data_IF_208750648417
#
_entry.id   IF_208750648417
#
_cell.length_a   1.000
_cell.length_b   1.000
_cell.length_c   1.000
_cell.angle_alpha   90.00
_cell.angle_beta   90.00
_cell.angle_gamma   90.00
#
_symmetry.space_group_name_H-M   'P 1'
#
loop_
_entity.id
_entity.type
_entity.pdbx_description
1 polymer ?
#
# COMPACT_ATOMS: atom_id res chain seq x y z
N UNK A 1 -42.48 25.82 -20.43
CA UNK A 1 -41.21 24.58 -20.01
C UNK A 1 -41.54 23.06 -20.60
N UNK A 2 -40.11 22.71 -20.89
CA UNK A 2 -40.48 21.42 -21.37
C UNK A 2 -40.95 20.69 -19.85
N UNK A 3 -41.74 19.50 -20.59
CA UNK A 3 -42.74 18.72 -19.06
C UNK A 3 -41.88 17.29 -18.67
N UNK A 4 -41.15 17.89 -17.63
CA UNK A 4 -39.83 16.83 -16.91
C UNK A 4 -40.93 15.95 -16.32
N UNK A 5 -40.59 14.57 -16.60
CA UNK A 5 -41.67 13.71 -15.68
C UNK A 5 -40.84 12.74 -14.74
N UNK A 6 -40.85 12.89 -13.47
CA UNK A 6 -40.31 11.70 -12.66
C UNK A 6 -40.68 10.86 -12.12
N UNK A 7 -39.96 9.74 -12.16
CA UNK A 7 -40.26 8.22 -11.61
C UNK A 7 -39.21 8.45 -10.06
N UNK A 8 -40.42 8.39 -8.78
CA UNK A 8 -39.89 8.08 -7.44
C UNK A 8 -39.04 7.08 -7.44
N UNK A 9 -37.62 6.78 -6.83
CA UNK A 9 -37.24 5.64 -6.77
C UNK A 9 -37.74 4.87 -5.13
N UNK A 10 -37.72 3.76 -5.08
CA UNK A 10 -37.56 3.16 -4.00
C UNK A 10 -36.78 2.29 -3.50
N UNK A 11 -35.53 3.31 -2.41
CA UNK A 11 -34.63 2.85 -1.68
C UNK A 11 -34.53 1.71 -1.33
N UNK A 12 -35.44 -0.23 -1.45
CA UNK A 12 -35.74 -0.52 -1.15
C UNK A 12 -35.12 -1.55 -1.88
N UNK A 13 -36.10 -1.35 -3.16
CA UNK A 13 -35.95 -2.42 -4.22
C UNK A 13 -35.38 -1.73 -5.91
N UNK A 14 -35.02 -0.50 -5.47
CA UNK A 14 -34.54 0.05 -6.93
C UNK A 14 -33.03 0.75 -6.42
N UNK A 15 -32.35 0.45 -5.14
CA UNK A 15 -30.96 1.13 -5.11
C UNK A 15 -30.30 -0.21 -4.34
N UNK A 16 -29.39 -0.57 -4.79
CA UNK A 16 -28.11 -1.59 -4.19
C UNK A 16 -26.81 -1.24 -4.31
N UNK A 17 -26.14 -0.91 -3.16
CA UNK A 17 -24.95 -0.70 -2.85
C UNK A 17 -24.22 -1.77 -3.03
N UNK A 18 -23.07 -1.55 -3.82
CA UNK A 18 -21.86 -2.83 -3.89
C UNK A 18 -20.84 -2.32 -3.82
N UNK A 19 -19.69 -3.08 -3.34
CA UNK A 19 -18.72 -2.91 -3.22
C UNK A 19 -17.42 -3.62 -3.49
N UNK A 20 -16.74 -2.86 -4.23
CA UNK A 20 -15.80 -4.06 -5.23
C UNK A 20 -14.70 -3.80 -4.95
N UNK A 21 -13.93 -4.54 -5.13
CA UNK A 21 -12.14 -4.45 -4.63
C UNK A 21 -11.72 -4.95 -5.77
N UNK A 22 -10.89 -3.82 -6.47
CA UNK A 22 -9.34 -3.97 -7.43
C UNK A 22 -8.35 -4.55 -6.57
N UNK A 23 -7.76 -5.03 -7.64
CA UNK A 23 -6.05 -5.58 -7.25
C UNK A 23 -5.30 -5.42 -8.44
N UNK A 24 -4.31 -4.71 -8.17
CA UNK A 24 -3.19 -4.38 -8.92
C UNK A 24 -2.02 -5.05 -8.39
N UNK A 25 -0.64 -5.56 -8.80
CA UNK A 25 0.40 -6.49 -8.76
C UNK A 25 1.44 -5.16 -8.61
N UNK A 26 2.16 -5.18 -7.77
CA UNK A 26 3.29 -4.03 -8.13
C UNK A 26 4.52 -4.69 -7.68
N UNK A 27 5.00 -5.10 -8.75
CA UNK A 27 7.16 -5.78 -8.01
C UNK A 27 7.68 -4.18 -8.69
N UNK A 28 8.40 -3.91 -7.08
CA UNK A 28 8.86 -2.90 -7.14
C UNK A 28 10.49 -3.34 -7.25
N UNK A 29 11.40 -3.69 -8.19
CA UNK A 29 12.58 -4.26 -8.50
C UNK A 29 13.61 -3.45 -8.00
N UNK A 30 14.63 -4.62 -7.66
CA UNK A 30 15.72 -3.99 -6.83
C UNK A 30 16.72 -3.20 -8.02
N UNK A 31 16.72 -2.90 -9.15
CA UNK A 31 17.19 -2.27 -10.04
C UNK A 31 17.10 -0.37 -9.88
N UNK A 32 15.35 -0.89 -9.20
CA UNK A 32 14.91 1.15 -8.97
C UNK A 32 15.54 1.01 -7.62
N UNK A 33 15.75 0.15 -6.71
CA UNK A 33 16.16 0.81 -5.32
C UNK A 33 17.62 0.69 -5.51
N UNK A 34 18.12 -0.18 -6.17
CA UNK A 34 20.12 0.42 -6.01
C UNK A 34 20.43 0.63 -8.02
N UNK A 35 21.24 1.25 -7.83
CA UNK A 35 22.11 1.30 -9.30
C UNK A 35 22.05 1.22 -10.78
N UNK A 36 20.76 1.68 -10.87
CA UNK A 36 20.22 1.68 -12.49
C UNK A 36 20.30 3.14 -12.69
N UNK A 37 19.90 4.10 -11.56
CA UNK A 37 20.33 5.98 -12.07
C UNK A 37 21.66 6.04 -11.51
N UNK A 38 22.99 5.47 -11.75
CA UNK A 38 24.20 5.82 -11.65
C UNK A 38 24.88 4.91 -11.05
N UNK A 39 26.11 5.40 -10.03
CA UNK A 39 27.05 4.29 -9.24
C UNK A 39 26.19 4.05 -7.87
N UNK A 40 25.69 2.91 -7.14
CA UNK A 40 25.32 2.62 -5.95
C UNK A 40 26.32 4.14 -4.99
N UNK A 41 25.56 4.11 -4.49
CA UNK A 41 25.45 5.36 -2.98
C UNK A 41 25.84 6.64 -3.27
N UNK A 42 25.48 6.91 -5.12
CA UNK A 42 25.13 7.90 -5.75
C UNK A 42 24.60 8.51 -6.85
N UNK A 43 23.44 7.68 -6.57
CA UNK A 43 22.55 7.00 -7.43
C UNK A 43 21.64 8.60 -7.50
N UNK A 44 21.33 8.90 -8.70
CA UNK A 44 20.37 10.17 -8.84
C UNK A 44 18.88 10.12 -8.84
N UNK A 45 18.35 8.85 -8.78
CA UNK A 45 16.68 8.45 -8.28
C UNK A 45 16.93 8.14 -6.79
N UNK A 46 18.11 8.76 -5.77
CA UNK A 46 17.77 7.99 -4.49
C UNK A 46 18.12 9.96 -3.26
N UNK A 47 17.11 10.39 -2.98
CA UNK A 47 17.25 11.69 -2.08
C UNK A 47 17.79 11.44 -0.71
N UNK A 48 18.92 12.08 -0.25
CA UNK A 48 19.52 12.27 1.02
C UNK A 48 19.22 13.70 1.07
N UNK A 49 18.10 13.94 2.15
CA UNK A 49 17.72 15.35 3.08
C UNK A 49 18.83 15.79 3.90
N UNK A 50 18.91 17.35 3.59
CA UNK A 50 19.94 17.72 4.69
C UNK A 50 19.66 17.81 6.44
N UNK A 51 18.21 17.10 6.70
CA UNK A 51 17.80 16.68 8.15
C UNK A 51 18.11 15.35 8.51
N UNK A 52 19.11 14.22 7.51
CA UNK A 52 19.40 13.08 7.67
C UNK A 52 18.58 12.07 8.28
N UNK A 53 17.44 12.21 8.45
CA UNK A 53 16.71 11.20 8.61
C UNK A 53 15.89 10.17 8.19
N UNK A 54 15.70 10.60 7.07
CA UNK A 54 15.49 9.02 5.87
C UNK A 54 15.69 9.86 4.64
N UNK A 55 15.63 8.39 3.88
CA UNK A 55 15.99 8.82 2.28
C UNK A 55 15.08 7.87 1.46
N UNK A 56 14.71 8.86 0.49
CA UNK A 56 13.58 8.86 -0.53
C UNK A 56 14.16 8.20 -1.55
N UNK A 57 13.47 7.13 -2.58
CA UNK A 57 13.25 6.49 -3.41
C UNK A 57 12.30 6.96 -4.69
N UNK A 58 12.79 6.59 -5.76
CA UNK A 58 12.26 7.44 -6.86
C UNK A 58 12.26 6.34 -7.87
N UNK A 59 11.19 6.21 -9.06
CA UNK A 59 11.46 5.32 -10.04
C UNK A 59 12.30 6.06 -11.05
N UNK A 60 12.61 7.62 -10.67
CA UNK A 60 13.66 8.68 -11.88
C UNK A 60 14.43 9.07 -10.83
N UNK A 61 15.31 9.87 -11.69
CA UNK A 61 16.03 11.15 -11.40
C UNK A 61 15.47 11.71 -10.22
N UNK A 62 15.62 12.74 -8.84
CA UNK A 62 14.58 13.02 -8.61
C UNK A 62 14.41 14.38 -8.50
N UNK A 63 14.78 15.00 -9.45
CA UNK A 63 14.93 16.06 -10.57
C UNK A 63 14.16 16.49 -11.75
N UNK A 64 13.98 15.10 -12.20
CA UNK A 64 13.05 15.28 -13.59
C UNK A 64 11.60 15.42 -12.72
N UNK A 65 11.08 16.44 -13.27
CA UNK A 65 9.21 16.93 -13.35
C UNK A 65 8.18 15.23 -13.82
N UNK A 66 9.14 14.11 -13.94
CA UNK A 66 7.85 13.22 -14.43
C UNK A 66 8.52 11.98 -13.35
N UNK A 67 9.20 12.23 -12.38
CA UNK A 67 9.21 11.29 -10.90
C UNK A 67 8.28 10.83 -10.08
N UNK A 68 7.99 10.07 -9.96
CA UNK A 68 7.25 9.89 -8.37
C UNK A 68 8.21 9.22 -6.90
N UNK A 69 7.64 9.45 -6.29
CA UNK A 69 8.17 8.68 -4.49
C UNK A 69 7.33 7.67 -4.50
N UNK A 70 8.16 6.64 -4.42
CA UNK A 70 7.84 4.95 -4.22
C UNK A 70 7.86 4.59 -2.87
N UNK A 71 8.97 4.46 -2.51
CA UNK A 71 9.18 5.17 -1.27
C UNK A 71 10.18 5.70 0.05
N UNK A 72 10.29 5.76 1.34
CA UNK A 72 11.29 6.24 1.80
C UNK A 72 11.62 4.96 3.32
N UNK A 73 12.78 5.15 3.06
CA UNK A 73 13.40 4.21 4.14
C UNK A 73 14.22 4.86 5.18
N UNK A 74 13.84 4.26 6.22
CA UNK A 74 15.12 5.01 7.53
C UNK A 74 14.95 4.04 8.83
N UNK A 75 16.01 4.06 10.11
CA UNK A 75 16.40 3.24 10.47
C UNK A 75 15.94 4.12 11.96
N UNK A 76 15.96 2.85 13.19
CA UNK A 76 15.57 3.36 14.54
C UNK A 76 15.97 2.22 15.43
N UNK A 77 16.11 1.89 16.46
CA UNK A 77 16.66 1.18 17.62
C UNK A 77 15.94 1.78 19.10
N UNK A 78 15.62 1.06 19.59
CA UNK A 78 14.44 1.34 21.23
C UNK A 78 16.14 1.77 22.12
N UNK A 79 15.86 2.74 22.85
CA UNK A 79 16.87 3.35 23.77
C UNK A 79 17.06 1.95 25.14
N UNK A 80 15.95 1.10 25.18
CA UNK A 80 16.77 -0.10 26.40
C UNK A 80 17.63 -1.02 25.71
N UNK A 81 18.14 -0.73 24.16
CA UNK A 81 19.19 -1.55 23.48
C UNK A 81 20.60 -1.46 23.24
N UNK A 82 20.74 -1.56 24.71
CA UNK A 82 22.58 -1.64 24.81
C UNK A 82 23.12 -2.22 23.86
N UNK A 83 24.45 -2.31 23.25
CA UNK A 83 25.08 -0.95 23.16
C UNK A 83 24.74 0.21 22.26
N UNK A 84 23.75 0.09 21.50
CA UNK A 84 22.90 1.09 20.39
C UNK A 84 22.39 2.57 20.74
N UNK A 85 21.96 2.16 22.15
CA UNK A 85 21.49 3.34 22.63
C UNK A 85 22.21 4.30 23.51
N UNK A 86 23.64 3.25 23.64
CA UNK A 86 25.11 4.23 24.26
C UNK A 86 25.87 4.57 23.17
N UNK A 87 25.57 4.86 21.85
CA UNK A 87 26.40 4.79 20.65
C UNK A 87 27.38 6.33 20.92
N UNK A 88 28.18 6.43 20.72
CA UNK A 88 28.56 8.21 20.76
C UNK A 88 28.76 9.06 19.32
N UNK A 89 27.41 8.33 18.28
CA UNK A 89 27.26 8.70 17.01
C UNK A 89 26.22 9.95 16.78
N UNK A 90 26.87 10.97 16.54
CA UNK A 90 26.28 11.96 15.67
C UNK A 90 24.54 11.94 15.66
N UNK A 91 24.49 11.19 15.40
CA UNK A 91 22.53 10.63 15.08
C UNK A 91 22.43 10.18 16.17
N UNK A 92 22.78 9.44 17.22
CA UNK A 92 21.93 8.28 17.90
C UNK A 92 20.45 8.76 18.24
N UNK A 93 20.79 10.05 18.90
CA UNK A 93 19.46 10.83 19.38
C UNK A 93 18.68 10.86 18.55
N UNK A 94 18.72 11.11 17.14
CA UNK A 94 18.00 10.94 15.50
C UNK A 94 17.32 9.81 15.83
N UNK A 95 18.23 8.37 15.62
CA UNK A 95 17.39 7.15 15.94
C UNK A 95 16.90 6.36 17.04
N UNK A 96 16.93 6.78 17.73
CA UNK A 96 15.54 6.57 18.94
C UNK A 96 14.54 7.49 18.81
N UNK A 97 14.95 8.67 18.45
CA UNK A 97 13.25 9.50 18.13
C UNK A 97 12.79 8.99 16.78
N UNK A 98 13.48 8.21 15.74
CA UNK A 98 12.65 8.17 14.45
C UNK A 98 11.85 6.38 15.07
N UNK A 99 12.35 5.43 16.17
CA UNK A 99 11.77 4.13 16.83
C UNK A 99 10.57 4.56 17.18
N UNK A 100 10.72 5.93 18.22
CA UNK A 100 9.63 5.78 19.31
C UNK A 100 8.47 6.67 18.49
N UNK A 101 8.60 7.86 17.67
CA UNK A 101 7.76 8.38 16.57
C UNK A 101 6.88 7.05 15.72
N UNK A 102 7.49 6.05 14.98
CA UNK A 102 7.19 5.30 14.06
C UNK A 102 5.90 4.46 15.29
N UNK A 103 6.60 3.95 16.23
CA UNK A 103 5.87 3.36 17.27
C UNK A 103 4.31 4.01 17.63
N UNK A 104 4.82 5.63 18.09
CA UNK A 104 3.50 6.62 18.42
C UNK A 104 2.87 6.60 17.70
N UNK A 105 3.06 6.59 16.11
CA UNK A 105 1.98 6.65 14.78
C UNK A 105 1.50 5.87 14.82
N UNK A 106 1.76 4.19 14.83
CA UNK A 106 1.43 3.26 14.12
C UNK A 106 0.84 2.34 15.57
N UNK A 107 1.52 2.41 16.74
CA UNK A 107 1.00 1.24 17.55
C UNK A 107 0.18 2.50 19.06
N UNK A 108 0.37 3.39 18.97
CA UNK A 108 0.26 4.21 19.95
C UNK A 108 0.77 4.07 21.62
N UNK A 109 -0.06 4.29 22.53
CA UNK A 109 0.27 4.35 23.93
C UNK A 109 0.03 3.15 24.46
N UNK A 110 0.17 2.72 25.65
CA UNK A 110 0.00 1.34 26.37
C UNK A 110 0.41 1.82 28.47
N UNK A 111 -0.64 0.87 28.84
CA UNK A 111 -0.32 0.78 30.49
C UNK A 111 -0.75 2.30 30.85
N UNK A 112 -1.03 2.17 32.42
CA UNK A 112 -1.42 3.33 32.96
C UNK A 112 -0.32 4.13 33.04
N UNK A 113 1.00 4.21 32.82
CA UNK A 113 2.27 4.88 32.39
C UNK A 113 1.87 6.11 31.35
N UNK A 114 1.28 5.74 29.90
CA UNK A 114 1.05 6.06 28.75
C UNK A 114 2.69 5.49 28.41
N UNK A 115 2.95 4.77 28.02
CA UNK A 115 4.56 4.19 27.63
C UNK A 115 4.55 3.86 26.29
N UNK A 116 4.89 4.33 25.38
CA UNK A 116 4.86 4.16 23.81
C UNK A 116 5.54 2.26 23.22
N UNK A 117 4.21 2.01 22.66
CA UNK A 117 4.26 0.55 22.10
C UNK A 117 5.03 0.25 21.01
N UNK A 118 6.51 -0.98 21.79
CA UNK A 118 7.17 -1.24 21.02
C UNK A 118 6.67 -1.88 19.82
N UNK A 119 7.41 -2.11 19.05
CA UNK A 119 6.76 -3.35 17.69
C UNK A 119 7.50 -4.53 18.30
N UNK A 120 6.61 -5.46 18.15
CA UNK A 120 6.41 -7.15 18.17
C UNK A 120 6.52 -7.98 17.16
N UNK A 121 7.11 -9.28 17.18
CA UNK A 121 7.53 -10.15 16.34
C UNK A 121 6.37 -10.98 16.32
N UNK A 122 5.31 -10.73 16.98
CA UNK A 122 4.31 -11.23 17.17
C UNK A 122 2.95 -10.17 17.16
N UNK A 123 1.49 -10.82 17.33
CA UNK A 123 0.74 -10.04 17.21
C UNK A 123 -0.47 -9.73 18.69
N UNK A 124 0.30 -10.08 19.73
CA UNK A 124 -0.18 -10.00 20.95
C UNK A 124 0.29 -8.84 21.54
N UNK A 125 1.23 -8.51 21.22
CA UNK A 125 1.00 -6.90 22.18
C UNK A 125 1.45 -6.99 23.54
N UNK A 126 2.24 -8.00 23.93
CA UNK A 126 2.42 -8.11 25.28
C UNK A 126 3.82 -7.62 25.91
N UNK A 127 4.53 -7.30 24.81
CA UNK A 127 6.11 -6.49 25.32
C UNK A 127 7.15 -7.82 25.40
N UNK A 128 6.64 -9.22 25.05
CA UNK A 128 7.36 -10.78 24.43
C UNK A 128 7.43 -10.49 23.12
N UNK A 129 9.22 -10.50 22.64
CA UNK A 129 9.51 -10.53 21.84
C UNK A 129 9.68 -8.86 20.78
N UNK A 130 9.81 -8.14 21.50
CA UNK A 130 10.34 -6.72 20.95
C UNK A 130 10.86 -6.75 19.83
N UNK A 131 10.94 -5.74 19.03
CA UNK A 131 11.58 -5.64 17.42
C UNK A 131 12.54 -4.07 18.37
N UNK A 132 13.87 -4.39 18.98
CA UNK A 132 14.81 -3.09 19.38
C UNK A 132 15.17 -2.55 18.83
N UNK A 133 15.37 -2.96 17.32
CA UNK A 133 16.37 -2.51 15.90
C UNK A 133 15.57 -2.66 15.03
N UNK A 134 14.90 -1.74 14.34
CA UNK A 134 14.77 -1.91 13.06
C UNK A 134 15.18 -1.08 11.80
N UNK A 135 14.52 -1.72 10.62
CA UNK A 135 14.33 -0.65 9.41
C UNK A 135 13.12 -0.50 9.08
N UNK A 136 12.98 0.83 8.89
CA UNK A 136 11.53 0.89 8.42
C UNK A 136 11.08 1.52 6.87
N UNK A 137 10.64 0.85 5.75
CA UNK A 137 10.07 1.07 4.87
C UNK A 137 8.75 2.00 4.61
N UNK A 138 8.69 2.40 4.16
CA UNK A 138 7.06 3.64 4.17
C UNK A 138 7.07 4.10 2.99
N UNK A 139 6.02 2.94 2.12
CA UNK A 139 5.24 3.24 0.64
C UNK A 139 4.60 4.38 0.32
N UNK A 140 5.00 5.02 -0.73
CA UNK A 140 3.64 6.04 -1.22
C UNK A 140 2.45 5.43 -1.41
N UNK A 141 1.40 6.12 -1.03
CA UNK A 141 -0.36 6.41 -1.40
C UNK A 141 -0.27 6.22 -2.80
N UNK A 142 0.44 6.77 -3.44
CA UNK A 142 0.76 6.22 -5.13
C UNK A 142 0.71 5.15 -5.67
N UNK A 143 1.37 4.24 -4.68
CA UNK A 143 1.57 2.88 -4.62
C UNK A 143 0.21 1.89 -4.21
N UNK A 144 0.28 2.07 -2.60
CA UNK A 144 -0.66 1.52 -1.73
C UNK A 144 -1.91 1.39 -2.32
N UNK A 145 -2.54 2.59 -2.42
CA UNK A 145 -3.85 3.59 -3.27
C UNK A 145 -4.08 3.45 -1.55
N UNK A 146 -5.41 2.56 -1.40
CA UNK A 146 -6.32 2.44 -0.11
C UNK A 146 -5.19 1.58 0.91
N UNK A 147 -5.12 0.60 0.50
CA UNK A 147 -3.91 -0.41 1.52
C UNK A 147 -3.46 -1.52 0.74
N UNK A 148 -2.39 -1.94 1.06
CA UNK A 148 -1.51 -3.05 0.93
C UNK A 148 -2.83 -4.61 1.15
N UNK A 149 -2.84 -5.11 0.06
CA UNK A 149 -3.55 -6.93 0.10
C UNK A 149 -3.06 -7.56 1.49
N UNK A 150 -3.60 -8.10 2.04
CA UNK A 150 -3.05 -9.16 3.20
C UNK A 150 -3.09 -10.31 2.54
N UNK A 151 -1.77 -10.96 2.84
CA UNK A 151 -1.50 -12.16 2.16
C UNK A 151 -0.85 -11.59 0.74
N UNK A 152 -0.39 -11.02 0.51
CA UNK A 152 0.04 -10.51 -0.64
C UNK A 152 1.44 -9.41 -0.88
N UNK A 153 2.27 -9.54 0.73
CA UNK A 153 3.35 -8.61 0.89
C UNK A 153 4.41 -9.58 0.99
N UNK A 154 5.51 -9.60 -0.07
CA UNK A 154 6.94 -10.25 -0.03
C UNK A 154 7.81 -9.41 -0.31
N UNK A 155 9.13 -9.23 0.89
CA UNK A 155 10.33 -8.63 0.49
C UNK A 155 11.60 -9.54 0.92
N UNK A 156 11.91 -9.29 -0.89
CA UNK A 156 13.43 -10.56 -0.82
C UNK A 156 14.51 -9.72 -0.21
N UNK A 157 14.99 -10.52 0.58
CA UNK A 157 16.36 -9.64 0.89
C UNK A 157 17.46 -10.79 0.48
N UNK A 158 18.89 -10.29 0.50
CA UNK A 158 20.10 -10.77 0.13
C UNK A 158 20.91 -11.09 1.58
N UNK A 159 21.09 -12.04 2.02
CA UNK A 159 22.27 -12.27 3.63
C UNK A 159 23.00 -12.55 2.65
N UNK A 160 24.07 -12.39 1.06
CA UNK A 160 25.20 -12.95 0.67
C UNK A 160 26.32 -12.20 1.67
N UNK A 161 27.32 -12.24 1.28
CA UNK A 161 28.66 -11.09 1.43
C UNK A 161 27.88 -10.00 0.47
N UNK A 162 28.99 -8.83 1.09
CA UNK A 162 28.33 -7.72 0.82
C UNK A 162 28.62 -7.31 -0.86
N UNK A 163 30.11 -8.29 -1.32
CA UNK A 163 30.22 -7.59 -2.73
C UNK A 163 28.92 -8.51 -3.72
N UNK A 164 27.93 -9.62 -2.69
CA UNK A 164 27.50 -10.64 -3.94
C UNK A 164 26.37 -11.08 -2.89
N UNK A 165 25.12 -9.80 -2.44
CA UNK A 165 24.79 -9.83 -1.43
C UNK A 165 23.47 -10.43 -1.67
N UNK A 166 23.26 -11.57 -3.13
CA UNK A 166 22.07 -12.20 -3.59
C UNK A 166 22.78 -14.06 -3.92
N UNK A 167 24.05 -13.91 -3.48
CA UNK A 167 24.50 -15.24 -4.60
C UNK A 167 25.77 -15.71 -3.36
N UNK A 168 25.30 -17.57 -2.99
CA UNK A 168 25.96 -17.72 -1.93
C UNK A 168 27.42 -18.18 -2.29
N UNK A 169 28.58 -17.38 -1.90
CA UNK A 169 29.52 -17.82 -2.08
C UNK A 169 30.26 -18.70 -1.68
N UNK A 170 31.30 -19.16 -2.20
CA UNK A 170 32.19 -20.89 -2.05
C UNK A 170 32.33 -21.35 -0.71
N UNK A 171 32.22 -21.99 -0.11
CA UNK A 171 32.81 -22.40 1.29
C UNK A 171 31.25 -22.26 2.05
N UNK A 172 30.11 -21.65 2.24
CA UNK A 172 29.01 -21.85 2.77
C UNK A 172 28.21 -23.18 2.63
N UNK A 173 28.24 -24.08 4.10
CA UNK A 173 27.59 -25.50 4.25
C UNK A 173 26.28 -25.13 3.73
N UNK A 174 25.63 -25.98 3.00
CA UNK A 174 24.36 -26.59 2.58
C UNK A 174 22.88 -26.13 3.51
N UNK A 175 22.90 -25.11 4.25
CA UNK A 175 22.06 -24.14 4.80
C UNK A 175 21.69 -22.95 4.77
N UNK A 176 23.36 -22.50 4.20
CA UNK A 176 23.34 -20.80 4.34
C UNK A 176 22.82 -20.51 3.28
N UNK A 177 20.91 -19.88 3.37
CA UNK A 177 20.52 -19.48 2.10
C UNK A 177 21.03 -18.00 2.18
N UNK A 178 21.88 -17.30 0.78
CA UNK A 178 21.78 -16.13 0.66
C UNK A 178 20.90 -15.03 0.57
N UNK A 179 19.48 -15.97 0.52
CA UNK A 179 18.14 -14.97 -0.21
C UNK A 179 17.31 -15.39 0.70
N UNK A 180 16.89 -14.56 1.56
CA UNK A 180 15.28 -14.83 2.20
C UNK A 180 14.18 -14.08 1.52
N UNK A 181 12.82 -14.40 1.57
CA UNK A 181 11.97 -14.10 1.50
C UNK A 181 11.06 -13.79 3.09
N UNK A 182 10.55 -12.32 3.00
CA UNK A 182 10.11 -12.07 4.42
C UNK A 182 8.60 -12.06 3.62
N UNK A 183 7.11 -12.37 4.16
CA UNK A 183 6.60 -12.47 3.64
C UNK A 183 5.21 -12.34 4.71
N UNK A 184 4.10 -12.05 4.49
CA UNK A 184 2.54 -12.25 5.74
C UNK A 184 1.77 -13.42 5.19
N UNK A 185 2.73 -14.55 5.00
CA UNK A 185 2.00 -15.73 5.20
C UNK A 185 1.11 -16.26 5.50
N UNK A 186 0.64 -15.57 7.05
CA UNK A 186 -0.38 -15.66 8.08
C UNK A 186 -1.67 -14.96 7.75
N UNK A 187 -1.41 -14.07 7.26
CA UNK A 187 -2.38 -12.93 7.18
C UNK A 187 -3.42 -13.01 6.17
N UNK A 188 -4.93 -12.94 6.77
CA UNK A 188 -5.63 -13.21 5.69
C UNK A 188 -6.96 -11.77 5.61
N UNK A 189 -7.38 -11.84 4.92
CA UNK A 189 -8.84 -11.01 4.57
C UNK A 189 -10.07 -10.82 5.33
N UNK A 190 -10.05 -11.95 6.04
CA UNK A 190 -10.96 -12.15 7.01
C UNK A 190 -10.96 -11.83 8.32
N UNK A 191 -9.54 -10.98 8.58
CA UNK A 191 -8.87 -10.74 9.90
C UNK A 191 -8.48 -11.91 10.67
N UNK A 192 -8.09 -13.41 9.97
CA UNK A 192 -7.04 -14.07 10.69
C UNK A 192 -5.67 -13.74 10.55
N UNK A 193 -5.02 -14.03 11.87
CA UNK A 193 -3.37 -13.65 11.31
C UNK A 193 -3.06 -12.33 11.32
N UNK A 194 -3.75 -11.45 11.55
CA UNK A 194 -3.92 -9.81 11.66
C UNK A 194 -4.70 -9.42 13.15
N UNK A 195 -3.69 -7.99 13.45
CA UNK A 195 -4.29 -7.70 14.78
C UNK A 195 -4.66 -6.11 14.35
N UNK A 196 -5.38 -5.19 15.03
CA UNK A 196 -5.82 -3.82 14.80
C UNK A 196 -5.38 -2.91 15.86
N UNK A 197 -4.60 -1.51 15.41
CA UNK A 197 -3.45 -0.55 15.76
C UNK A 197 -4.44 0.59 15.22
N UNK A 198 -3.69 1.75 15.61
CA UNK A 198 -3.75 3.27 15.59
C UNK A 198 -3.05 3.38 13.77
N UNK A 199 -2.61 3.14 13.52
CA UNK A 199 -1.92 2.34 12.16
C UNK A 199 -2.81 1.36 11.37
N UNK A 200 -3.81 0.96 11.78
CA UNK A 200 -5.01 0.07 11.31
C UNK A 200 -3.98 -1.20 11.07
N UNK A 201 -4.37 -2.11 10.35
CA UNK A 201 -4.86 -3.67 10.39
C UNK A 201 -2.49 -3.66 10.12
N UNK A 202 -2.63 -5.08 10.41
CA UNK A 202 -0.88 -4.90 10.49
C UNK A 202 -0.76 -6.65 10.70
N UNK A 203 0.12 -6.80 10.04
CA UNK A 203 0.54 -8.69 10.02
C UNK A 203 1.93 -8.55 10.09
N UNK A 204 2.08 -9.78 10.50
CA UNK A 204 4.13 -10.10 11.07
C UNK A 204 4.49 -11.11 9.22
N UNK A 205 5.53 -10.63 9.63
CA UNK A 205 6.47 -11.15 8.42
C UNK A 205 7.48 -11.97 8.62
N UNK A 206 7.12 -13.36 8.40
CA UNK A 206 8.01 -14.81 8.16
C UNK A 206 8.98 -15.03 7.29
N UNK A 207 10.14 -15.20 7.00
CA UNK A 207 10.79 -16.06 6.33
C UNK A 207 10.48 -17.42 5.88
N UNK A 208 9.49 -18.22 6.33
CA UNK A 208 8.67 -19.19 5.76
C UNK A 208 7.48 -18.63 5.15
N UNK A 209 7.48 -19.80 4.36
CA UNK A 209 6.16 -19.50 3.76
C UNK A 209 4.77 -20.16 3.81
N UNK A 210 4.98 -21.15 5.22
CA UNK A 210 4.22 -21.71 5.66
C UNK A 210 4.58 -21.78 7.55
N UNK A 211 4.37 -20.52 7.87
CA UNK A 211 5.15 -20.12 9.50
C UNK A 211 4.49 -21.33 10.17
N UNK A 212 5.13 -21.34 11.25
CA UNK A 212 4.37 -22.48 12.25
C UNK A 212 4.26 -21.95 13.54
N UNK A 213 3.56 -22.06 14.69
CA UNK A 213 3.57 -21.53 15.76
C UNK A 213 5.05 -21.32 16.65
N UNK A 214 6.15 -21.93 16.02
CA UNK A 214 7.66 -21.95 16.48
C UNK A 214 8.44 -20.68 15.69
N UNK A 215 7.57 -20.39 14.63
CA UNK A 215 8.54 -20.03 13.76
C UNK A 215 8.41 -17.95 14.47
N UNK A 216 9.18 -17.39 14.23
CA UNK A 216 9.87 -15.83 14.91
C UNK A 216 9.37 -14.87 13.67
N UNK A 217 8.83 -14.03 14.12
CA UNK A 217 8.71 -13.07 13.28
C UNK A 217 9.85 -12.00 12.84
N UNK A 218 10.03 -11.59 11.96
CA UNK A 218 10.87 -10.84 11.31
C UNK A 218 10.60 -9.54 11.01
N UNK A 219 9.69 -9.07 11.14
CA UNK A 219 8.99 -7.88 10.70
C UNK A 219 7.44 -7.90 10.78
N UNK A 220 6.91 -6.67 10.86
CA UNK A 220 5.35 -6.01 10.85
C UNK A 220 5.31 -5.44 9.15
N UNK A 221 3.66 -5.54 9.07
CA UNK A 221 3.57 -4.46 7.64
C UNK A 221 2.33 -4.38 8.07
N UNK A 222 1.80 -3.06 7.99
CA UNK A 222 0.78 -2.07 8.50
C UNK A 222 0.00 -2.02 7.12
N UNK A 223 -1.03 -2.62 6.90
CA UNK A 223 -1.48 -2.97 5.50
C UNK A 223 -2.52 -1.25 4.82
N UNK A 224 -3.20 -0.69 5.98
CA UNK A 224 -3.65 0.72 5.30
C UNK A 224 -2.69 2.04 5.74
N UNK A 225 -1.39 2.12 6.52
CA UNK A 225 -1.02 3.02 6.21
C UNK A 225 0.11 2.95 5.30
N UNK A 226 0.72 1.75 4.73
CA UNK A 226 1.82 1.71 3.88
C UNK A 226 2.90 1.48 4.39
N UNK A 227 3.12 0.83 5.72
CA UNK A 227 4.40 0.98 6.26
C UNK A 227 4.90 -0.75 6.77
N UNK A 228 6.20 -0.65 6.39
CA UNK A 228 6.48 -2.46 6.69
C UNK A 228 8.30 -2.24 7.47
N UNK A 229 7.85 -2.47 8.52
CA UNK A 229 9.13 -2.69 9.56
C UNK A 229 9.40 -4.12 9.69
N UNK A 230 11.09 -3.91 9.67
CA UNK A 230 11.56 -5.01 9.87
C UNK A 230 12.73 -4.84 10.66
N UNK A 231 12.96 -6.21 11.04
CA UNK A 231 14.06 -6.15 12.49
C UNK A 231 15.50 -6.67 12.31
N UNK A 232 16.23 -5.78 12.58
CA UNK A 232 17.90 -6.33 12.09
C UNK A 232 17.92 -7.80 12.40
N UNK A 233 16.79 -8.72 12.82
CA UNK A 233 17.51 -9.89 12.94
C UNK A 233 17.01 -11.14 12.17
N UNK A 234 16.08 -9.82 11.06
CA UNK A 234 16.00 -10.67 9.14
C UNK A 234 17.33 -10.72 8.58
N UNK A 235 18.28 -10.50 8.84
CA UNK A 235 20.00 -10.73 8.50
C UNK A 235 20.82 -11.63 9.01
N UNK A 236 20.41 -12.45 10.26
CA UNK A 236 21.13 -12.70 11.31
C UNK A 236 20.68 -14.37 10.49
N UNK A 237 21.72 -15.30 10.20
CA UNK A 237 22.71 -16.88 9.54
C UNK A 237 22.04 -17.77 10.85
N UNK A 238 21.85 -18.85 10.74
CA UNK A 238 21.67 -19.99 11.47
C UNK A 238 23.06 -20.67 11.42
N UNK A 239 23.94 -20.56 12.29
CA UNK A 239 25.28 -20.93 11.87
C UNK A 239 25.19 -22.34 13.36
N UNK A 240 25.72 -23.57 13.22
CA UNK A 240 25.71 -24.06 14.18
C UNK A 240 24.58 -24.25 15.17
N UNK A 241 23.11 -24.07 15.09
CA UNK A 241 22.20 -24.13 15.95
C UNK A 241 21.56 -22.75 16.20
N UNK A 242 22.04 -21.71 16.43
CA UNK A 242 22.35 -20.27 16.74
C UNK A 242 22.40 -19.38 15.61
N UNK A 243 21.26 -18.68 15.40
CA UNK A 243 21.23 -17.37 14.98
C UNK A 243 22.18 -16.21 15.51
N UNK A 244 22.93 -15.90 14.33
CA UNK A 244 24.32 -14.96 14.24
C UNK A 244 23.91 -13.73 13.21
N UNK A 245 23.99 -12.69 13.51
CA UNK A 245 24.25 -11.41 12.60
C UNK A 245 24.75 -11.45 11.42
N UNK A 246 24.65 -11.14 9.99
CA UNK A 246 26.09 -11.85 9.11
C UNK A 246 26.71 -10.26 9.64
N UNK A 247 28.09 -10.79 9.52
CA UNK A 247 29.51 -9.74 9.80
C UNK A 247 29.53 -9.33 8.60
N UNK A 248 29.06 -8.98 7.94
CA UNK A 248 28.88 -7.76 6.49
C UNK A 248 27.70 -7.61 6.00
N UNK A 249 26.83 -7.18 6.79
CA UNK A 249 25.83 -6.09 6.39
C UNK A 249 26.32 -4.93 5.84
N UNK A 250 27.00 -4.22 6.12
CA UNK A 250 27.73 -3.06 5.39
C UNK A 250 28.97 -2.62 5.18
N UNK A 251 29.09 -2.25 4.35
CA UNK A 251 30.56 -2.05 4.07
C UNK A 251 31.20 -0.12 4.32
N UNK A 252 31.64 0.45 4.95
CA UNK A 252 32.41 1.32 5.11
C UNK A 252 33.88 1.39 4.58
N UNK A 253 33.59 2.21 3.84
CA UNK A 253 35.02 2.73 3.11
C UNK A 253 36.06 3.66 4.12
N UNK A 254 36.82 3.74 4.67
CA UNK A 254 38.15 4.23 5.58
C UNK A 254 37.98 5.55 4.76
N UNK A 255 38.03 6.78 5.59
CA UNK A 255 38.73 7.73 5.03
C UNK A 255 39.87 7.62 4.51
N UNK A 256 40.42 7.98 3.37
CA UNK A 256 41.21 7.38 2.71
C UNK A 256 41.14 7.29 1.19
N UNK A 257 40.04 6.10 0.81
CA UNK A 257 39.51 5.94 -0.73
C UNK A 257 39.48 4.35 -0.73
N UNK A 258 39.08 3.99 -1.84
CA UNK A 258 38.74 2.63 -1.65
C UNK A 258 39.56 0.86 -1.53
N UNK A 259 40.79 1.42 -0.35
CA UNK A 259 41.45 0.67 -0.43
C UNK A 259 40.95 -0.46 1.09
N UNK A 260 40.14 -0.15 2.05
CA UNK A 260 40.19 -0.76 3.40
C UNK A 260 38.89 -0.52 3.41
N UNK A 261 38.17 -1.53 3.34
CA UNK A 261 36.58 -1.80 3.45
C UNK A 261 36.66 -2.42 4.91
N UNK A 262 35.66 -1.50 5.95
CA UNK A 262 35.57 -2.79 7.85
C UNK A 262 34.56 -2.70 7.44
N UNK A 263 34.19 -4.45 7.00
CA UNK A 263 33.05 -5.08 7.08
C UNK A 263 32.14 -5.07 8.30
N UNK A 264 30.62 -4.06 8.81
CA UNK A 264 30.41 -4.20 9.42
C UNK A 264 28.68 -5.12 9.96
N UNK A 265 28.10 -5.74 11.20
CA UNK A 265 27.13 -6.36 11.19
C UNK A 265 25.95 -5.46 11.13
N UNK A 266 24.93 -6.12 11.31
CA UNK A 266 23.34 -5.07 11.17
C UNK A 266 23.69 -4.12 12.83
N UNK A 267 24.02 -4.73 14.07
CA UNK A 267 24.12 -3.77 15.18
C UNK A 267 25.39 -2.80 14.76
N UNK A 268 26.50 -3.49 14.54
CA UNK A 268 27.67 -1.85 13.99
C UNK A 268 27.02 -0.90 13.29
N UNK A 269 26.52 -1.39 12.21
CA UNK A 269 25.87 -0.83 11.39
C UNK A 269 25.26 0.79 12.08
N UNK A 270 24.02 -0.14 13.04
CA UNK A 270 23.13 0.69 13.20
C UNK A 270 23.66 1.67 14.24
N UNK A 271 25.03 1.27 14.94
CA UNK A 271 25.69 2.32 16.13
C UNK A 271 26.37 3.23 15.61
N UNK A 272 27.10 2.92 14.69
CA UNK A 272 28.51 3.45 13.54
C UNK A 272 27.75 3.95 12.73
N UNK A 273 27.47 3.93 11.46
CA UNK A 273 26.70 4.60 10.30
C UNK A 273 26.07 5.67 10.91
N UNK A 274 26.11 6.98 9.78
CA UNK A 274 24.24 8.16 9.61
C UNK A 274 23.50 6.64 9.11
N UNK A 275 22.44 7.84 9.33
CA UNK A 275 20.94 6.85 8.54
C UNK A 275 20.89 6.66 7.31
N UNK A 276 21.59 7.76 6.32
CA UNK A 276 21.21 7.57 5.28
C UNK A 276 22.55 6.27 4.80
N UNK A 277 23.99 6.04 5.29
CA UNK A 277 24.52 4.90 4.70
C UNK A 277 24.21 3.49 5.64
N UNK A 278 23.16 3.79 6.53
CA UNK A 278 21.65 2.38 7.12
C UNK A 278 21.24 2.17 6.34
N UNK A 279 20.42 3.13 5.30
CA UNK A 279 19.29 3.24 4.18
C UNK A 279 20.42 2.83 2.77
N UNK A 280 21.36 3.23 2.66
CA UNK A 280 22.45 2.63 1.71
C UNK A 280 22.89 1.00 1.60
N UNK A 281 23.07 0.74 2.70
CA UNK A 281 23.14 -0.49 3.45
C UNK A 281 22.17 -1.60 3.01
N UNK A 282 20.99 -0.90 3.31
CA UNK A 282 19.50 -2.17 3.56
C UNK A 282 18.97 -1.77 1.90
N UNK A 283 19.20 -1.11 1.25
CA UNK A 283 18.89 -0.96 -0.44
C UNK A 283 19.46 -1.84 -1.04
N UNK A 284 21.19 -2.15 -1.09
CA UNK A 284 22.12 -2.89 -1.31
C UNK A 284 21.85 -4.66 -1.27
N UNK A 285 21.03 -4.56 0.39
CA UNK A 285 20.68 -5.73 0.77
C UNK A 285 19.10 -6.18 0.07
N UNK A 286 18.36 -5.43 -0.40
CA UNK A 286 16.83 -5.60 -1.01
C UNK A 286 17.09 -6.32 -2.64
N UNK A 287 16.36 -6.95 -2.33
CA UNK A 287 16.31 -7.58 -4.09
C UNK A 287 15.23 -7.33 -4.59
N UNK A 288 13.92 -7.41 -4.28
CA UNK A 288 12.76 -6.99 -5.20
C UNK A 288 11.39 -6.64 -3.67
N UNK A 289 10.68 -6.10 -3.62
CA UNK A 289 9.69 -5.89 -3.39
C UNK A 289 8.51 -5.88 -3.68
N UNK A 290 7.48 -6.70 -3.68
CA UNK A 290 6.25 -7.01 -4.33
C UNK A 290 4.77 -7.65 -3.34
N UNK A 291 3.99 -6.61 -3.61
CA UNK A 291 2.55 -6.88 -3.19
C UNK A 291 1.37 -6.68 -3.87
N UNK A 292 0.65 -6.72 -3.66
CA UNK A 292 -1.24 -6.27 -4.56
C UNK A 292 -1.55 -4.76 -3.73
N UNK A 293 -1.84 -3.69 -4.11
CA UNK A 293 -2.41 -2.87 -3.49
C UNK A 293 -4.19 -3.11 -3.87
N UNK A 294 -4.96 -2.70 -3.15
CA UNK A 294 -6.36 -2.45 -3.00
C UNK A 294 -6.56 -2.03 -3.28
N UNK A 295 -7.93 -0.86 -4.36
CA UNK A 295 -8.32 0.16 -3.96
C UNK A 295 -10.41 -0.43 -3.69
N UNK A 296 -10.88 0.69 -2.98
CA UNK A 296 -12.06 0.49 -3.14
C UNK A 296 -13.04 1.25 -3.84
N UNK A 297 -13.67 0.37 -4.38
CA UNK A 297 -14.54 1.19 -5.35
C UNK A 297 -16.15 1.05 -4.72
N UNK A 298 -16.34 1.94 -4.10
CA UNK A 298 -17.94 1.95 -3.96
C UNK A 298 -18.75 2.49 -4.47
N UNK A 299 -19.74 1.61 -5.28
CA UNK A 299 -20.99 1.35 -6.33
C UNK A 299 -22.11 1.94 -5.64
N UNK A 300 -23.17 2.45 -5.92
CA UNK A 300 -24.19 2.27 -5.68
C UNK A 300 -25.09 2.16 -7.67
N UNK A 301 -25.75 1.55 -7.44
CA UNK A 301 -26.60 0.96 -8.30
C UNK A 301 -28.18 1.22 -8.29
N UNK A 302 -28.72 2.22 -9.19
CA UNK A 302 -30.03 2.64 -9.38
C UNK A 302 -30.32 1.85 -10.42
N UNK A 303 -31.86 1.14 -10.15
CA UNK A 303 -32.70 0.64 -11.28
C UNK A 303 -33.73 1.16 -11.78
N UNK A 304 -33.97 2.41 -12.66
CA UNK A 304 -34.37 3.06 -13.14
C UNK A 304 -35.63 2.46 -14.03
N UNK A 305 -36.74 2.19 -13.17
CA UNK A 305 -37.74 1.80 -14.12
C UNK A 305 -38.79 2.57 -14.57
N UNK A 306 -39.25 1.76 -16.00
CA UNK A 306 -39.84 2.58 -16.95
C UNK A 306 -41.08 1.85 -17.22
N UNK A 307 -41.86 1.91 -16.32
CA UNK A 307 -43.00 1.22 -16.66
C UNK A 307 -44.32 1.07 -18.14
N UNK A 308 -44.92 0.54 -18.40
CA UNK A 308 -45.26 1.04 -19.69
C UNK A 308 -46.38 1.98 -20.04
N UNK A 309 -46.77 2.64 -18.77
CA UNK A 309 -48.04 3.51 -18.71
C UNK A 309 -47.02 4.90 -18.80
N UNK A 310 -46.12 5.31 -18.70
CA UNK A 310 -44.63 5.72 -18.43
C UNK A 310 -44.29 6.17 -19.59
N UNK A 311 -43.48 7.96 -19.63
CA UNK A 311 -42.33 7.80 -20.31
C UNK A 311 -42.37 7.48 -21.94
N UNK A 312 -43.32 7.68 -22.03
CA UNK A 312 -44.20 7.12 -23.91
C UNK A 312 -44.11 8.74 -25.14
N UNK A 313 -44.06 9.93 -24.38
CA UNK A 313 -43.50 11.31 -24.63
C UNK A 313 -42.12 11.82 -24.58
N UNK A 314 -41.72 12.44 -25.40
CA UNK A 314 -40.61 13.32 -25.21
C UNK A 314 -40.58 14.76 -25.14
N UNK A 315 -39.56 15.56 -24.28
CA UNK A 315 -39.86 16.86 -24.41
C UNK A 315 -38.95 18.01 -25.55
N UNK A 316 -38.44 16.88 -26.28
CA UNK A 316 -37.71 17.37 -27.55
C UNK A 316 -39.18 18.50 -28.18
N UNK A 317 -38.82 19.71 -28.87
CA UNK A 317 -39.61 20.33 -29.44
C UNK A 317 -40.12 19.62 -30.72
N UNK A 318 -39.08 18.41 -31.66
CA UNK A 318 -40.18 18.27 -32.18
C UNK A 318 -41.33 17.03 -32.24
N UNK A 319 -41.78 16.64 -31.24
CA UNK A 319 -42.78 16.95 -30.34
C UNK A 319 -43.72 17.16 -30.14
N UNK A 320 -43.71 19.11 -30.52
CA UNK A 320 -44.56 19.63 -30.63
C UNK A 320 -45.86 19.93 -31.71
N UNK A 321 -46.28 20.37 -31.39
CA UNK A 321 -47.50 21.00 -33.04
C UNK A 321 -48.30 21.90 -32.48
N UNK A 322 -47.88 23.22 -32.54
CA UNK A 322 -49.08 23.99 -31.84
C UNK A 322 -48.34 24.09 -30.34
N UNK A 323 -49.94 24.50 -29.81
CA UNK A 323 -49.43 23.96 -28.08
C UNK A 323 -49.68 22.95 -27.40
N UNK A 324 -49.89 21.84 -28.16
CA UNK A 324 -49.84 20.23 -28.13
C UNK A 324 -48.31 19.61 -28.58
N UNK A 325 -48.46 18.40 -27.36
CA UNK A 325 -47.67 17.45 -27.80
C UNK A 325 -48.55 16.51 -28.71
N UNK A 326 -47.48 16.94 -30.07
CA UNK A 326 -47.74 15.23 -30.62
C UNK A 326 -46.87 14.12 -30.26
N UNK A 327 -47.87 12.90 -30.07
CA UNK A 327 -47.12 11.65 -29.56
C UNK A 327 -47.29 10.47 -31.03
N UNK A 328 -48.32 11.11 -31.63
CA UNK A 328 -48.55 10.13 -33.09
C UNK A 328 -48.91 10.94 -34.15
N UNK A 329 -48.41 10.30 -35.41
CA UNK A 329 -48.37 10.91 -37.02
C UNK A 329 -50.35 10.81 -36.86
N UNK A 330 -50.96 9.39 -36.70
CA UNK A 330 -52.21 8.89 -37.33
C UNK A 330 -53.01 8.24 -35.28
N UNK A 331 -54.22 8.82 -35.16
CA UNK A 331 -54.92 8.36 -33.89
C UNK A 331 -54.73 7.08 -33.83
N UNK A 332 -54.18 6.31 -34.78
CA UNK A 332 -54.24 4.48 -34.62
C UNK A 332 -52.70 4.46 -34.19
N UNK A 333 -51.83 5.45 -34.47
CA UNK A 333 -50.55 4.66 -33.86
C UNK A 333 -49.99 4.59 -32.99
N UNK A 334 -48.88 3.69 -32.49
CA UNK A 334 -48.27 3.68 -30.95
C UNK A 334 -47.54 4.70 -30.81
N UNK A 335 -47.46 5.48 -29.58
CA UNK A 335 -46.60 6.54 -29.67
C UNK A 335 -45.20 5.89 -29.37
N UNK A 336 -44.50 6.39 -29.78
CA UNK A 336 -42.48 6.42 -29.93
C UNK A 336 -41.85 7.13 -29.10
N UNK A 337 -41.29 7.00 -28.14
CA UNK A 337 -40.29 7.72 -27.61
C UNK A 337 -38.98 7.34 -27.29
N UNK A 338 -37.34 7.53 -27.77
CA UNK A 338 -36.66 7.22 -27.14
C UNK A 338 -36.16 8.09 -26.11
N UNK A 339 -35.22 7.15 -24.93
CA UNK A 339 -34.57 7.21 -23.82
C UNK A 339 -32.90 7.49 -24.19
N UNK A 340 -32.96 8.66 -24.07
CA UNK A 340 -31.20 9.14 -24.29
C UNK A 340 -30.58 9.36 -23.31
N UNK A 341 -30.98 9.62 -21.90
CA UNK A 341 -30.23 9.87 -20.73
C UNK A 341 -30.97 10.08 -19.93
N UNK A 342 -30.56 9.62 -18.45
CA UNK A 342 -31.00 9.31 -16.99
C UNK A 342 -30.42 10.67 -16.44
N UNK A 343 -31.54 10.97 -15.53
CA UNK A 343 -30.94 12.29 -14.77
C UNK A 343 -31.30 11.90 -12.73
N UNK A 344 -30.71 12.02 -12.19
CA UNK A 344 -30.92 11.38 -10.78
C UNK A 344 -31.26 12.65 -9.86
N UNK A 345 -32.50 13.71 -9.55
CA UNK A 345 -32.62 14.91 -8.63
C UNK A 345 -32.70 14.25 -7.33
N UNK A 346 -32.84 14.99 -6.51
CA UNK A 346 -32.88 15.60 -5.33
C UNK A 346 -34.29 15.75 -4.80
N UNK A 347 -34.77 16.19 -3.25
CA UNK A 347 -36.11 15.92 -2.85
C UNK A 347 -36.40 17.40 -3.35
N UNK A 348 -35.56 18.81 -3.42
CA UNK A 348 -35.78 19.54 -3.70
C UNK A 348 -35.62 20.36 -5.33
N UNK A 349 -35.56 19.13 -6.62
CA UNK A 349 -35.13 18.57 -7.78
C UNK A 349 -34.40 19.43 -8.23
N UNK A 350 -33.03 19.14 -7.27
CA UNK A 350 -31.90 19.96 -7.96
C UNK A 350 -31.28 17.94 -8.75
N UNK A 351 -30.69 18.18 -9.79
CA UNK A 351 -29.98 17.69 -10.34
C UNK A 351 -28.56 17.11 -9.57
N UNK A 352 -28.31 15.83 -9.47
CA UNK A 352 -27.31 15.33 -8.67
C UNK A 352 -26.20 14.51 -9.74
N UNK A 353 -26.92 13.60 -10.62
CA UNK A 353 -26.09 13.34 -11.21
C UNK A 353 -26.91 12.77 -12.56
N UNK A 354 -25.99 12.70 -14.34
CA UNK A 354 -26.39 12.47 -15.13
C UNK A 354 -25.91 11.03 -15.78
N UNK A 355 -26.79 10.25 -16.56
CA UNK A 355 -26.11 8.71 -17.40
C UNK A 355 -26.72 9.37 -18.63
N UNK A 356 -25.98 9.18 -19.43
CA UNK A 356 -26.00 9.47 -20.84
C UNK A 356 -26.10 7.51 -21.63
N UNK A 357 -26.61 7.10 -21.86
CA UNK A 357 -26.81 6.20 -22.78
C UNK A 357 -26.44 5.76 -24.26
N UNK A 358 -25.26 4.70 -24.58
CA UNK A 358 -24.68 4.54 -25.39
C UNK A 358 -25.69 4.80 -27.12
N UNK A 359 -26.70 4.30 -27.13
CA UNK A 359 -27.80 4.03 -27.86
C UNK A 359 -28.85 4.79 -27.21
N UNK A 360 -30.15 5.59 -28.31
CA UNK A 360 -31.27 5.99 -27.62
C UNK A 360 -32.18 4.51 -27.53
N UNK A 361 -32.80 4.30 -26.42
CA UNK A 361 -33.47 2.89 -26.16
C UNK A 361 -34.92 3.14 -26.57
N UNK A 362 -35.51 2.58 -27.60
CA UNK A 362 -36.85 2.81 -27.94
C UNK A 362 -38.07 2.54 -27.06
N UNK A 363 -38.45 3.18 -26.23
CA UNK A 363 -39.94 2.92 -25.80
C UNK A 363 -41.24 3.34 -26.53
N UNK A 364 -42.26 2.10 -26.33
CA UNK A 364 -43.90 1.96 -26.83
C UNK A 364 -44.19 1.17 -25.49
N UNK A 365 -45.97 1.40 -25.49
CA UNK A 365 -46.64 1.30 -24.12
C UNK A 365 -46.58 -0.17 -24.10
N UNK A 366 -46.03 -0.75 -24.92
CA UNK A 366 -46.37 -2.21 -24.78
C UNK A 366 -44.75 -2.92 -23.83
N UNK A 367 -44.26 -1.71 -24.10
CA UNK A 367 -42.57 -2.67 -23.46
C UNK A 367 -42.43 -1.86 -21.99
N UNK A 368 -42.20 -2.53 -20.83
CA UNK A 368 -41.53 -2.07 -19.82
C UNK A 368 -39.61 -2.28 -20.00
N UNK A 369 -39.18 -0.63 -19.59
CA UNK A 369 -37.94 -0.93 -19.68
C UNK A 369 -37.07 -0.98 -17.80
N UNK A 370 -36.10 -1.52 -17.90
CA UNK A 370 -35.16 -1.01 -16.55
C UNK A 370 -33.60 -0.74 -16.78
N UNK A 371 -33.75 0.55 -16.60
CA UNK A 371 -32.02 1.27 -16.93
C UNK A 371 -31.15 0.59 -15.62
N UNK A 372 -30.22 0.10 -15.20
CA UNK A 372 -29.34 0.12 -14.93
C UNK A 372 -28.11 0.77 -14.78
N UNK A 373 -28.43 1.96 -13.68
CA UNK A 373 -27.49 3.10 -13.46
C UNK A 373 -25.71 2.68 -12.31
N UNK A 374 -24.76 2.99 -12.67
CA UNK A 374 -24.39 2.67 -11.57
C UNK A 374 -23.09 4.21 -11.35
N UNK A 375 -23.23 4.33 -10.26
CA UNK A 375 -22.97 5.46 -9.75
C UNK A 375 -21.31 4.88 -8.54
N UNK A 376 -20.49 5.41 -9.24
CA UNK A 376 -18.86 4.70 -8.62
C UNK A 376 -18.77 6.27 -8.01
N UNK A 377 -17.82 5.87 -6.70
CA UNK A 377 -17.45 6.86 -6.47
C UNK A 377 -16.35 6.68 -4.66
#
# INVERSE_FOLDING_TARGET
MPVRSYEPLSLNSDVTTTRTFLHEVLPITGSIISGTYGKFMAEDNIKNYTHGMFQSVYDYPYLSSSTNHIFDITCGYDESTVPLSSSAHIQNAKKINMYNQFCQVLLGFTGSNNTVRMFENDLKLDKTGSMNSVYIVSFSRLLTKDQIKKNSFKLTIGTGSWASPFTVVGGAGAGDAAVKVLQDANARVDGQGVNTTLGGDYGVLYSSSNPSTTDVGVGVVFYQAGIAVITSSAFEKKKAGVFTPIADFAATYAAGGPGSSSNLTTTEALAQMSISGNCDAIRHRIQNITFNNSTEINSTIYFCRVPHNKFNYSANPTYLTGSKIRVKNVGGDTPISYITTVGLYNASNELLAVAKLSEPLKKTPENELTIRVRLDY
#
